data_IF_207616367900
#
_entry.id   IF_207616367900
#
_cell.length_a   1.000
_cell.length_b   1.000
_cell.length_c   1.000
_cell.angle_alpha   90.00
_cell.angle_beta   90.00
_cell.angle_gamma   90.00
#
_symmetry.space_group_name_H-M   'P 1'
#
loop_
_entity.id
_entity.type
_entity.pdbx_description
1 polymer ?
#
# COMPACT_ATOMS: atom_id res chain seq x y z
N UNK A 1 -51.73 -41.25 0.81
CA UNK A 1 -50.59 -40.31 0.30
C UNK A 1 -50.97 -39.04 0.09
N UNK A 2 -50.40 -37.76 0.18
CA UNK A 2 -50.36 -36.53 -0.37
C UNK A 2 -48.55 -36.53 -0.08
N UNK A 3 -48.05 -35.95 -0.66
CA UNK A 3 -46.60 -35.20 -1.14
C UNK A 3 -46.03 -34.18 -0.30
N UNK A 4 -44.90 -33.77 0.10
CA UNK A 4 -44.41 -32.68 0.86
C UNK A 4 -44.29 -31.42 0.14
N UNK A 5 -44.89 -30.26 0.72
CA UNK A 5 -44.31 -29.14 0.18
C UNK A 5 -42.72 -28.75 0.56
N UNK A 6 -42.03 -28.47 -0.47
CA UNK A 6 -40.60 -28.12 -0.56
C UNK A 6 -40.74 -26.65 -0.26
N UNK A 7 -40.22 -25.77 1.10
CA UNK A 7 -40.15 -24.69 1.20
C UNK A 7 -38.76 -24.19 0.69
N UNK A 8 -38.83 -23.37 -0.29
CA UNK A 8 -37.27 -22.27 -0.50
C UNK A 8 -37.26 -21.63 -0.30
N UNK A 9 -36.55 -21.55 0.81
CA UNK A 9 -35.46 -20.14 2.17
C UNK A 9 -34.35 -20.25 0.93
N UNK A 10 -34.80 -19.23 0.24
CA UNK A 10 -33.50 -18.18 -0.45
C UNK A 10 -32.85 -17.37 0.34
N UNK A 11 -31.68 -17.98 0.55
CA UNK A 11 -30.94 -16.97 1.30
C UNK A 11 -30.22 -15.92 0.43
N UNK A 12 -30.30 -14.70 0.91
CA UNK A 12 -29.75 -13.53 0.60
C UNK A 12 -28.36 -13.61 0.60
N UNK A 13 -27.68 -13.50 -0.54
CA UNK A 13 -26.00 -13.41 -0.63
C UNK A 13 -25.71 -12.06 0.27
N UNK A 14 -25.13 -11.86 1.08
CA UNK A 14 -24.39 -10.83 2.20
C UNK A 14 -24.13 -10.05 0.83
N UNK A 15 -24.24 -8.62 0.29
CA UNK A 15 -23.15 -7.76 -0.81
C UNK A 15 -22.42 -7.31 0.56
N UNK A 16 -20.95 -8.20 0.62
CA UNK A 16 -19.38 -7.10 1.09
C UNK A 16 -19.12 -6.02 0.69
N UNK A 17 -19.50 -5.08 1.81
CA UNK A 17 -19.07 -3.78 1.80
C UNK A 17 -17.57 -3.78 1.69
N UNK A 18 -16.93 -3.26 0.99
CA UNK A 18 -15.41 -3.33 1.37
C UNK A 18 -15.15 -2.47 2.54
N UNK A 19 -14.42 -2.64 3.35
CA UNK A 19 -13.87 -2.29 4.21
C UNK A 19 -13.49 -0.48 3.98
N UNK A 20 -13.72 0.26 4.78
CA UNK A 20 -13.72 1.67 4.32
C UNK A 20 -11.83 2.07 4.57
N UNK A 21 -11.29 0.98 5.25
CA UNK A 21 -9.90 1.57 5.05
C UNK A 21 -9.11 1.04 4.13
N UNK A 22 -10.10 -0.23 3.28
CA UNK A 22 -9.12 -0.02 1.76
C UNK A 22 -9.16 0.60 1.00
N UNK A 23 -9.89 2.59 0.87
CA UNK A 23 -10.00 3.17 -0.03
C UNK A 23 -8.50 3.85 0.15
N UNK A 24 -7.64 3.95 1.36
CA UNK A 24 -6.50 4.14 1.22
C UNK A 24 -5.18 3.42 1.34
N UNK A 25 -5.83 2.00 0.51
CA UNK A 25 -4.78 0.78 0.39
C UNK A 25 -5.04 0.61 -0.95
N UNK A 26 -5.93 0.74 -1.51
CA UNK A 26 -5.97 0.21 -3.13
C UNK A 26 -6.67 1.39 -3.90
N UNK A 27 -6.14 1.47 -5.02
CA UNK A 27 -6.52 2.41 -5.85
C UNK A 27 -7.82 2.11 -6.31
N UNK A 28 -9.36 2.56 -6.56
CA UNK A 28 -10.56 2.02 -7.01
C UNK A 28 -10.75 2.28 -7.81
N UNK A 29 -9.30 2.70 -8.79
CA UNK A 29 -9.62 2.21 -10.39
C UNK A 29 -9.13 1.48 -10.99
N UNK A 30 -8.82 0.46 -10.23
CA UNK A 30 -8.16 -1.00 -10.59
C UNK A 30 -9.13 -2.40 -10.53
N UNK A 31 -10.28 -2.30 -10.44
CA UNK A 31 -11.20 -3.19 -11.01
C UNK A 31 -12.88 -3.34 -10.66
N UNK A 32 -13.64 -2.20 -11.19
CA UNK A 32 -14.61 -2.41 -11.75
C UNK A 32 -14.81 -1.92 -13.07
N UNK A 33 -15.24 -3.05 -13.84
CA UNK A 33 -16.04 -3.43 -14.91
C UNK A 33 -16.08 -1.89 -15.74
N UNK A 34 -15.31 -0.98 -15.80
CA UNK A 34 -15.40 -0.54 -17.06
C UNK A 34 -14.76 -0.63 -18.47
N UNK A 35 -14.92 -1.76 -18.67
CA UNK A 35 -14.33 -2.34 -20.11
C UNK A 35 -14.31 -1.75 -21.25
N UNK A 36 -15.32 -0.58 -21.01
CA UNK A 36 -15.59 -0.43 -22.74
C UNK A 36 -15.37 1.66 -23.10
N UNK A 37 -14.76 2.08 -22.28
CA UNK A 37 -13.91 3.15 -22.27
C UNK A 37 -12.59 3.18 -22.79
N UNK A 38 -12.00 1.73 -22.29
CA UNK A 38 -10.82 1.85 -22.49
C UNK A 38 -9.98 1.80 -24.02
N UNK A 39 -10.70 1.60 -25.20
CA UNK A 39 -10.05 1.00 -26.18
C UNK A 39 -10.10 2.60 -27.37
N UNK A 40 -11.23 3.22 -27.52
CA UNK A 40 -11.15 4.61 -27.05
C UNK A 40 -10.15 5.51 -27.13
N UNK A 41 -10.42 5.73 -25.76
CA UNK A 41 -9.20 6.57 -24.97
C UNK A 41 -7.89 6.10 -25.30
N UNK A 42 -7.39 4.57 -25.56
CA UNK A 42 -6.15 4.13 -25.59
C UNK A 42 -5.81 4.65 -26.66
N UNK A 43 -6.90 4.95 -27.75
CA UNK A 43 -6.51 5.10 -29.31
C UNK A 43 -6.01 6.73 -29.38
N UNK A 44 -6.71 7.12 -28.65
CA UNK A 44 -6.47 8.39 -28.93
C UNK A 44 -5.73 9.31 -27.80
N UNK A 45 -4.90 8.54 -26.56
CA UNK A 45 -4.76 8.39 -26.21
C UNK A 45 -2.76 7.94 -27.46
N UNK A 46 -2.40 7.14 -27.88
CA UNK A 46 -2.10 6.35 -28.75
C UNK A 46 -1.30 7.26 -29.95
N UNK A 47 -2.75 7.57 -30.50
CA UNK A 47 -2.51 9.05 -31.45
C UNK A 47 -1.94 10.37 -30.82
N UNK A 48 -2.31 10.44 -29.76
CA UNK A 48 -0.80 11.64 -29.51
C UNK A 48 0.15 11.73 -28.81
N UNK A 49 1.40 12.08 -29.30
CA UNK A 49 2.61 12.43 -28.69
C UNK A 49 2.85 12.86 -27.62
N UNK A 50 2.40 12.44 -26.11
CA UNK A 50 2.99 13.24 -24.72
C UNK A 50 4.59 12.92 -24.67
N UNK A 51 5.09 13.82 -23.69
CA UNK A 51 6.34 14.12 -23.38
C UNK A 51 6.30 14.51 -21.97
N UNK A 52 7.20 14.22 -21.05
CA UNK A 52 7.42 14.81 -19.41
C UNK A 52 8.29 15.72 -19.93
N UNK A 53 8.07 17.25 -19.64
CA UNK A 53 9.31 18.43 -20.06
C UNK A 53 9.32 18.64 -18.64
N UNK A 54 10.85 19.01 -17.89
CA UNK A 54 11.15 19.32 -17.21
C UNK A 54 10.51 20.85 -16.92
N UNK A 55 10.13 21.32 -15.16
CA UNK A 55 9.47 22.43 -14.69
C UNK A 55 9.83 22.66 -13.18
N UNK A 56 10.58 24.06 -12.86
CA UNK A 56 10.81 24.63 -11.85
C UNK A 56 9.90 24.51 -10.67
N UNK A 57 8.50 23.97 -11.10
CA UNK A 57 7.55 24.43 -9.48
C UNK A 57 6.92 22.94 -9.69
N UNK A 58 6.42 22.01 -10.62
CA UNK A 58 6.35 20.94 -10.82
C UNK A 58 7.09 19.98 -10.62
N UNK A 59 8.58 20.27 -10.71
CA UNK A 59 9.70 19.35 -11.21
C UNK A 59 9.19 18.74 -12.84
N UNK A 60 8.55 17.96 -13.09
CA UNK A 60 8.05 18.05 -14.50
C UNK A 60 6.80 17.76 -14.43
N UNK A 61 6.21 18.19 -16.01
CA UNK A 61 4.79 18.68 -16.44
C UNK A 61 5.05 17.88 -18.09
N UNK A 62 3.84 17.66 -18.00
CA UNK A 62 3.18 16.44 -19.43
C UNK A 62 2.99 17.99 -20.33
N UNK A 63 3.31 17.62 -21.53
CA UNK A 63 3.07 18.23 -22.68
C UNK A 63 2.39 17.37 -24.04
N UNK A 64 1.84 17.92 -24.85
CA UNK A 64 1.79 17.41 -25.87
C UNK A 64 2.44 17.67 -27.13
N UNK A 65 3.10 17.22 -27.72
CA UNK A 65 4.17 17.35 -28.86
C UNK A 65 2.91 17.54 -30.08
N UNK A 66 3.29 18.65 -30.18
CA UNK A 66 2.47 19.49 -32.07
C UNK A 66 2.97 19.61 -33.29
N UNK A 67 4.62 19.87 -32.85
CA UNK A 67 5.76 19.60 -34.07
C UNK A 67 6.62 19.17 -34.05
N UNK A 68 7.49 18.43 -34.74
CA UNK A 68 8.61 18.50 -34.48
C UNK A 68 9.77 18.83 -35.22
N UNK A 69 10.46 19.42 -35.23
CA UNK A 69 11.51 20.34 -36.21
C UNK A 69 12.98 19.78 -36.64
N UNK A 70 13.42 19.73 -38.09
CA UNK A 70 14.29 19.67 -38.46
C UNK A 70 15.85 19.50 -37.71
N UNK A 71 15.92 20.29 -36.51
CA UNK A 71 17.09 20.62 -35.84
C UNK A 71 16.52 19.64 -34.67
N UNK A 72 15.61 18.54 -34.36
CA UNK A 72 15.41 17.66 -32.81
C UNK A 72 14.69 18.80 -31.66
N UNK A 73 13.96 20.31 -32.33
CA UNK A 73 13.50 20.62 -31.30
C UNK A 73 12.11 20.71 -31.18
N UNK A 74 11.21 19.96 -30.05
CA UNK A 74 10.01 19.93 -30.31
C UNK A 74 8.94 21.57 -29.40
N UNK A 75 7.85 21.51 -30.34
CA UNK A 75 6.86 22.60 -30.09
C UNK A 75 5.73 21.64 -29.31
N UNK A 76 5.62 21.93 -28.27
CA UNK A 76 4.93 21.12 -27.19
C UNK A 76 4.17 22.01 -25.85
N UNK A 77 2.78 21.78 -26.25
CA UNK A 77 1.55 22.37 -25.29
C UNK A 77 1.28 21.42 -24.15
N UNK A 78 1.96 22.49 -23.02
CA UNK A 78 1.88 21.63 -21.41
C UNK A 78 0.65 22.10 -20.83
N UNK A 79 0.01 20.87 -19.67
CA UNK A 79 -0.65 20.86 -19.11
C UNK A 79 -0.98 22.32 -18.54
N UNK A 80 -0.12 22.92 -18.03
CA UNK A 80 -0.46 24.30 -17.48
C UNK A 80 -0.97 25.23 -18.56
N UNK A 81 -1.17 25.23 -19.98
CA UNK A 81 -1.86 25.73 -20.98
C UNK A 81 -0.39 26.81 -21.75
N UNK A 82 0.68 26.18 -20.93
CA UNK A 82 2.21 27.57 -21.44
C UNK A 82 2.54 26.56 -23.10
N UNK A 83 3.36 27.35 -23.84
CA UNK A 83 3.81 26.55 -25.06
C UNK A 83 5.46 26.72 -24.93
N UNK A 84 5.72 25.58 -25.10
CA UNK A 84 6.83 26.22 -25.43
C UNK A 84 8.14 24.66 -26.26
N UNK A 85 8.71 25.29 -26.44
CA UNK A 85 10.04 24.60 -27.32
C UNK A 85 11.36 23.94 -26.88
N UNK A 86 11.34 23.30 -26.73
CA UNK A 86 12.63 22.44 -25.96
C UNK A 86 13.00 20.98 -26.83
N UNK A 87 14.76 21.03 -27.01
CA UNK A 87 15.31 19.79 -27.46
C UNK A 87 14.51 18.36 -27.12
N UNK A 88 14.81 17.64 -28.30
CA UNK A 88 13.87 15.88 -27.93
C UNK A 88 14.28 15.06 -27.06
N UNK A 89 16.03 15.41 -26.37
CA UNK A 89 16.69 15.11 -25.91
C UNK A 89 16.89 15.32 -23.85
N UNK A 90 16.14 16.15 -23.93
CA UNK A 90 15.42 17.39 -22.66
C UNK A 90 13.92 16.53 -22.25
N UNK A 91 13.28 15.88 -23.03
CA UNK A 91 12.03 15.30 -22.63
C UNK A 91 12.31 14.06 -22.48
N UNK A 92 11.09 13.12 -21.12
CA UNK A 92 11.45 12.10 -21.28
C UNK A 92 9.94 11.20 -21.38
N UNK A 93 10.12 9.96 -22.14
CA UNK A 93 8.53 9.61 -22.14
C UNK A 93 7.51 9.38 -21.33
N UNK A 94 7.01 9.26 -21.61
CA UNK A 94 4.76 9.30 -20.67
C UNK A 94 4.46 7.88 -20.68
N UNK A 95 4.59 7.48 -19.60
CA UNK A 95 4.20 6.08 -19.86
C UNK A 95 2.14 6.28 -20.14
N UNK A 96 1.06 4.96 -20.55
CA UNK A 96 0.52 4.92 -21.39
C UNK A 96 -0.77 5.41 -19.54
N UNK A 97 -1.51 5.62 -19.98
CA UNK A 97 -2.31 5.62 -18.77
C UNK A 97 -2.88 4.52 -17.82
N UNK A 98 -3.14 3.74 -18.47
CA UNK A 98 -3.28 2.54 -17.67
C UNK A 98 -2.01 2.08 -16.55
N UNK A 99 -0.74 2.95 -16.57
CA UNK A 99 -0.27 2.47 -15.48
C UNK A 99 0.13 4.08 -14.36
N UNK A 100 -1.20 4.91 -14.78
CA UNK A 100 -1.82 5.67 -13.51
C UNK A 100 -1.67 4.94 -11.90
N UNK A 101 -0.93 5.21 -10.71
CA UNK A 101 -1.35 4.74 -9.92
C UNK A 101 -0.97 3.46 -9.42
N UNK A 102 -0.04 2.99 -10.15
CA UNK A 102 0.19 1.42 -10.03
C UNK A 102 0.98 1.26 -8.81
N UNK A 103 0.89 0.41 -8.26
CA UNK A 103 1.33 -0.10 -7.20
C UNK A 103 2.64 -0.66 -6.89
N UNK A 104 3.43 -1.01 -7.75
CA UNK A 104 4.77 -1.59 -7.99
C UNK A 104 5.32 -0.70 -9.45
N UNK A 105 6.03 0.67 -9.11
CA UNK A 105 6.79 1.11 -10.36
C UNK A 105 7.62 0.38 -10.73
N UNK A 106 8.13 -0.71 -10.71
CA UNK A 106 9.01 -1.41 -11.41
C UNK A 106 7.92 -2.57 -12.72
N UNK A 107 6.87 -1.96 -12.58
CA UNK A 107 6.24 -2.47 -13.78
C UNK A 107 5.91 -1.47 -14.44
N UNK A 108 6.58 0.17 -14.47
CA UNK A 108 6.51 0.75 -15.69
C UNK A 108 6.99 0.63 -16.79
N UNK A 109 6.57 0.91 -17.83
CA UNK A 109 7.19 0.52 -19.45
C UNK A 109 8.39 1.33 -19.88
N UNK A 110 8.48 2.92 -18.90
CA UNK A 110 9.17 4.17 -19.33
C UNK A 110 9.68 3.93 -17.64
N UNK A 111 10.52 3.51 -17.14
CA UNK A 111 11.24 3.68 -15.68
C UNK A 111 11.79 5.39 -15.65
N UNK A 112 11.76 6.41 -15.92
CA UNK A 112 12.12 7.78 -15.94
C UNK A 112 11.83 8.30 -14.32
N UNK A 113 12.70 9.39 -14.18
CA UNK A 113 12.06 10.49 -12.90
C UNK A 113 10.80 10.95 -12.99
N UNK A 114 10.74 11.41 -13.91
CA UNK A 114 9.18 11.79 -14.25
C UNK A 114 8.22 10.96 -13.47
N UNK A 115 8.17 9.45 -14.47
CA UNK A 115 7.37 8.61 -14.46
C UNK A 115 7.25 8.09 -12.64
N UNK A 116 8.37 8.44 -12.11
CA UNK A 116 8.16 7.64 -10.59
C UNK A 116 7.82 8.99 -9.92
N UNK A 117 8.22 10.38 -10.22
CA UNK A 117 7.65 11.57 -9.30
C UNK A 117 5.88 11.60 -9.88
N UNK A 118 5.47 11.40 -10.87
CA UNK A 118 4.36 11.61 -11.05
C UNK A 118 3.23 10.27 -10.42
N UNK A 119 3.89 9.36 -10.35
CA UNK A 119 2.92 7.70 -9.84
C UNK A 119 3.09 8.19 -8.28
N UNK A 120 3.87 8.79 -7.41
CA UNK A 120 3.72 8.72 -6.32
C UNK A 120 3.00 10.25 -5.96
N UNK A 121 3.27 11.32 -6.68
CA UNK A 121 1.83 12.08 -6.59
C UNK A 121 0.77 11.74 -6.51
N UNK A 122 0.46 11.16 -7.83
CA UNK A 122 -1.45 10.98 -8.33
C UNK A 122 -1.10 9.94 -6.65
N UNK A 123 -0.99 8.75 -6.58
CA UNK A 123 -1.18 8.06 -5.21
C UNK A 123 -0.94 9.06 -3.83
N UNK A 124 -0.02 9.43 -3.75
CA UNK A 124 -0.36 10.60 -2.43
C UNK A 124 -1.24 11.28 -2.56
N UNK A 125 -2.32 12.29 -3.49
CA UNK A 125 -3.16 13.11 -3.67
C UNK A 125 -4.12 11.90 -3.12
N UNK A 126 -3.97 11.01 -3.70
CA UNK A 126 -5.14 9.96 -3.62
C UNK A 126 -5.74 9.05 -2.19
N UNK A 127 -4.70 9.36 -1.28
CA UNK A 127 -4.13 8.83 -0.17
C UNK A 127 -3.97 7.71 0.23
N UNK A 128 -2.85 7.07 -1.16
CA UNK A 128 -2.09 5.92 -1.11
C UNK A 128 -0.85 6.28 -0.72
N UNK A 129 -0.09 6.21 0.09
CA UNK A 129 1.28 6.65 1.02
C UNK A 129 2.77 6.23 0.45
N UNK A 130 2.14 4.13 0.32
CA UNK A 130 3.16 3.11 0.31
C UNK A 130 2.93 2.53 -1.09
N UNK A 131 4.02 2.73 -2.28
CA UNK A 131 4.18 2.47 -3.02
C UNK A 131 5.21 1.61 -3.39
N UNK A 132 5.39 0.01 -4.35
CA UNK A 132 6.78 -0.56 -4.16
C UNK A 132 7.38 -0.35 -5.23
N UNK A 133 8.75 -0.57 -5.11
CA UNK A 133 9.95 -0.26 -6.53
C UNK A 133 10.53 -1.16 -6.36
N UNK A 134 9.96 -2.22 -7.21
CA UNK A 134 10.95 -3.60 -7.10
C UNK A 134 10.78 -4.38 -5.47
N UNK A 135 12.37 -4.21 -5.09
CA UNK A 135 12.60 -5.08 -3.73
C UNK A 135 12.48 -3.96 -2.61
N UNK A 136 12.30 -2.65 -2.94
CA UNK A 136 11.93 -1.68 -1.69
C UNK A 136 10.20 -1.27 -1.64
N UNK A 137 10.03 -0.52 -0.73
CA UNK A 137 8.97 0.12 -0.73
C UNK A 137 8.72 1.76 -0.41
N UNK A 138 8.45 2.33 -1.29
CA UNK A 138 8.58 4.16 -1.35
C UNK A 138 7.21 4.38 -0.37
N UNK A 139 7.39 5.43 0.98
CA UNK A 139 6.42 6.19 1.88
C UNK A 139 6.20 7.27 1.58
N UNK A 140 5.72 8.12 1.70
CA UNK A 140 5.68 10.00 1.12
C UNK A 140 4.72 9.52 2.96
N UNK A 141 5.36 10.53 3.98
CA UNK A 141 4.51 11.10 4.50
C UNK A 141 3.35 11.76 4.78
N UNK A 142 2.13 11.33 5.16
CA UNK A 142 0.58 11.82 4.97
C UNK A 142 0.78 13.37 5.71
N UNK A 143 1.33 13.63 6.74
CA UNK A 143 1.12 14.63 7.50
C UNK A 143 -0.19 14.20 8.34
N UNK A 144 -1.17 13.20 8.26
CA UNK A 144 -2.49 13.18 8.66
C UNK A 144 -2.58 11.65 9.28
N UNK A 145 -3.60 11.52 10.35
CA UNK A 145 -3.54 10.30 10.26
C UNK A 145 -4.80 8.95 9.88
N UNK A 146 -3.83 8.53 9.15
CA UNK A 146 -5.05 7.41 7.93
C UNK A 146 -5.26 6.47 9.10
N UNK A 147 -6.41 5.74 8.54
CA UNK A 147 -7.38 4.50 9.32
C UNK A 147 -6.45 2.86 8.54
N UNK A 148 -5.46 2.99 8.20
CA UNK A 148 -4.17 1.76 7.81
C UNK A 148 -3.38 1.02 8.62
N UNK A 149 -3.92 1.41 9.91
CA UNK A 149 -2.82 0.89 11.09
C UNK A 149 -4.03 0.17 12.07
N UNK A 150 -5.04 -0.38 11.92
CA UNK A 150 -6.16 -1.07 12.63
C UNK A 150 -5.65 -2.32 12.63
N UNK A 151 -6.01 -2.97 13.92
CA UNK A 151 -5.96 -4.46 14.00
C UNK A 151 -6.66 -5.43 13.19
N UNK A 152 -7.81 -4.84 12.43
CA UNK A 152 -8.53 -5.37 11.06
C UNK A 152 -7.60 -5.12 9.87
N UNK A 153 -6.77 -4.28 9.65
CA UNK A 153 -6.30 -4.06 8.63
C UNK A 153 -4.77 -5.13 8.67
N UNK A 154 -4.65 -5.12 10.47
CA UNK A 154 -3.06 -6.71 10.64
C UNK A 154 -3.61 -7.59 9.68
N UNK A 155 -4.56 -7.65 10.94
CA UNK A 155 -5.24 -9.47 10.23
C UNK A 155 -5.52 -9.57 8.92
N UNK A 156 -5.76 -8.64 7.97
CA UNK A 156 -5.76 -8.76 6.86
C UNK A 156 -4.96 -8.78 5.73
N UNK A 157 -3.87 -8.42 6.60
CA UNK A 157 -2.05 -8.95 6.08
C UNK A 157 -1.52 -10.12 6.28
N UNK A 158 -1.77 -10.39 7.35
CA UNK A 158 -1.27 -11.39 8.03
C UNK A 158 -1.56 -12.74 7.31
N UNK A 159 -0.97 -13.62 6.61
CA UNK A 159 -0.02 -14.63 6.41
C UNK A 159 -0.32 -14.15 4.29
N UNK A 160 -0.40 -13.31 4.20
CA UNK A 160 -0.45 -13.22 2.72
C UNK A 160 0.85 -12.84 1.99
N UNK A 161 0.76 -13.02 1.08
CA UNK A 161 1.57 -12.76 -0.23
C UNK A 161 1.88 -11.34 -0.51
N UNK A 162 2.97 -10.85 -0.58
CA UNK A 162 3.14 -9.31 -1.26
C UNK A 162 2.49 -9.07 -2.78
N UNK A 163 1.92 -10.09 -3.64
CA UNK A 163 1.12 -9.96 -4.39
C UNK A 163 0.03 -9.85 -4.74
N UNK A 164 -0.53 -10.38 -3.33
CA UNK A 164 -1.96 -10.72 -2.94
C UNK A 164 -2.75 -9.38 -2.19
N UNK A 165 -1.85 -8.21 -1.74
CA UNK A 165 -2.00 -7.26 -0.91
C UNK A 165 -1.94 -5.84 -1.49
N UNK A 166 -2.32 -4.68 -1.43
CA UNK A 166 -1.98 -3.83 -1.82
C UNK A 166 -0.27 -3.50 -1.00
N UNK A 167 -0.04 -2.24 -1.51
CA UNK A 167 1.73 -1.79 -0.85
C UNK A 167 1.23 -1.67 0.36
N UNK A 168 1.79 -1.80 1.58
CA UNK A 168 1.72 -0.83 3.37
C UNK A 168 3.28 -1.50 3.53
N UNK A 169 3.14 -1.43 4.86
CA UNK A 169 4.44 -1.76 5.67
C UNK A 169 4.20 -2.90 6.30
N UNK A 170 3.31 -3.30 6.67
CA UNK A 170 2.54 -4.38 7.20
C UNK A 170 2.66 -6.17 6.00
N UNK A 171 2.60 -5.53 4.81
CA UNK A 171 3.18 -6.80 3.73
C UNK A 171 4.63 -7.01 4.26
N UNK A 172 5.26 -5.82 4.49
CA UNK A 172 7.26 -5.57 4.13
C UNK A 172 7.25 -6.52 5.97
N UNK A 173 6.86 -6.35 6.44
CA UNK A 173 7.13 -6.76 7.87
C UNK A 173 6.71 -8.30 8.09
N UNK A 174 5.63 -8.64 7.25
CA UNK A 174 4.98 -10.10 7.41
C UNK A 174 5.96 -10.68 6.09
N UNK A 175 6.56 -10.44 5.28
CA UNK A 175 7.07 -11.18 4.45
C UNK A 175 8.30 -11.34 5.03
N UNK A 176 9.21 -10.54 5.83
CA UNK A 176 10.25 -10.55 6.13
C UNK A 176 10.01 -11.75 7.44
N UNK A 177 9.10 -11.59 8.49
CA UNK A 177 8.95 -12.63 8.99
C UNK A 177 8.76 -14.09 8.38
N UNK A 178 7.56 -14.24 7.41
CA UNK A 178 7.74 -15.94 6.57
C UNK A 178 8.90 -15.63 6.43
N UNK A 179 9.91 -15.33 5.70
CA UNK A 179 11.19 -15.22 4.95
C UNK A 179 12.16 -16.47 6.05
N UNK A 180 11.96 -15.35 7.52
CA UNK A 180 13.27 -15.78 8.84
C UNK A 180 12.53 -17.33 9.15
N UNK A 181 11.15 -17.66 9.27
CA UNK A 181 10.81 -18.98 9.25
C UNK A 181 10.95 -19.95 8.46
N UNK A 182 11.19 -19.54 6.87
CA UNK A 182 11.31 -20.47 6.33
C UNK A 182 13.16 -20.78 6.31
N UNK A 183 13.55 -19.55 6.05
CA UNK A 183 15.38 -19.93 5.72
C UNK A 183 15.81 -20.20 6.70
N UNK A 184 15.61 -19.90 8.00
CA UNK A 184 15.97 -19.67 9.58
C UNK A 184 17.44 -19.46 9.70
N UNK A 185 16.84 -17.67 8.80
CA UNK A 185 18.35 -16.46 8.40
C UNK A 185 17.41 -15.52 9.52
N UNK A 186 18.42 -14.86 10.11
CA UNK A 186 17.81 -13.20 10.55
C UNK A 186 17.69 -12.11 9.59
N UNK A 187 16.42 -11.37 9.57
CA UNK A 187 16.03 -10.77 9.08
C UNK A 187 16.27 -9.26 9.41
N UNK A 188 16.62 -8.54 8.31
CA UNK A 188 16.70 -6.35 9.17
C UNK A 188 15.73 -6.11 7.95
N UNK A 189 15.01 -4.89 8.77
CA UNK A 189 14.06 -4.04 8.01
C UNK A 189 15.14 -2.48 8.37
N UNK A 190 15.46 -1.96 7.30
CA UNK A 190 16.56 -0.74 7.49
C UNK A 190 14.87 0.07 6.53
N UNK A 191 14.74 1.16 7.76
CA UNK A 191 14.10 2.46 7.37
C UNK A 191 15.14 4.00 6.97
N UNK A 192 15.13 4.03 5.47
CA UNK A 192 16.13 5.11 5.51
C UNK A 192 15.12 6.74 5.33
N UNK A 193 15.87 7.48 5.09
CA UNK A 193 14.90 8.54 4.61
C UNK A 193 15.68 9.85 5.58
N UNK A 194 15.20 11.14 4.89
CA UNK A 194 15.63 12.70 5.25
C UNK A 194 15.00 12.59 7.30
N UNK A 195 15.57 13.56 7.88
CA UNK A 195 14.86 14.26 9.39
C UNK A 195 13.51 14.12 8.52
N UNK A 196 12.47 13.88 9.33
CA UNK A 196 10.73 14.08 9.54
C UNK A 196 9.85 13.40 8.36
N UNK A 197 11.07 12.30 7.44
CA UNK A 197 10.31 11.39 6.73
C UNK A 197 9.45 10.39 6.88
N UNK A 198 8.92 10.14 8.28
CA UNK A 198 8.71 9.18 9.15
C UNK A 198 9.36 7.71 9.31
N UNK A 199 10.37 7.70 9.46
CA UNK A 199 11.05 6.89 9.85
C UNK A 199 11.03 6.08 11.09
N UNK A 200 10.61 6.69 12.18
CA UNK A 200 10.33 6.48 13.37
C UNK A 200 8.74 5.40 13.56
N UNK A 201 7.67 6.60 12.87
CA UNK A 201 6.50 6.17 13.03
C UNK A 201 6.48 4.37 12.07
N UNK A 202 7.16 4.60 10.82
CA UNK A 202 6.81 3.18 10.55
C UNK A 202 7.83 2.12 11.34
N UNK A 203 9.36 2.24 11.88
CA UNK A 203 9.34 1.54 13.20
C UNK A 203 8.55 0.90 14.39
N UNK A 204 8.04 2.03 14.63
CA UNK A 204 6.91 1.65 15.48
C UNK A 204 5.58 0.53 15.14
N UNK A 205 5.57 1.06 13.68
CA UNK A 205 3.95 0.12 13.19
C UNK A 205 4.62 -1.10 12.45
N UNK A 206 5.98 -1.54 12.22
CA UNK A 206 6.63 -2.81 11.90
C UNK A 206 6.91 -3.89 13.13
N UNK A 207 6.83 -2.81 14.70
CA UNK A 207 7.07 -3.45 15.65
C UNK A 207 5.50 -4.09 16.75
N UNK A 208 4.33 -3.12 16.21
CA UNK A 208 2.92 -3.45 16.37
C UNK A 208 2.55 -4.71 15.49
N UNK A 209 3.03 -4.69 14.48
CA UNK A 209 2.53 -5.68 13.44
C UNK A 209 3.46 -6.81 14.00
N UNK A 210 4.81 -7.10 14.48
CA UNK A 210 5.22 -8.58 14.33
C UNK A 210 5.25 -8.91 16.06
N UNK A 211 4.87 -7.98 16.81
CA UNK A 211 4.00 -8.03 18.52
C UNK A 211 2.66 -8.81 18.24
N UNK A 212 1.87 -8.57 17.21
CA UNK A 212 0.55 -9.04 17.34
C UNK A 212 0.93 -10.21 16.51
N UNK A 213 1.16 -10.45 15.23
CA UNK A 213 1.56 -11.50 14.57
C UNK A 213 1.96 -13.03 15.47
N UNK A 214 3.42 -11.98 15.90
CA UNK A 214 4.23 -13.29 16.84
C UNK A 214 3.83 -13.63 17.93
N UNK A 215 2.90 -13.15 18.92
CA UNK A 215 1.96 -13.23 19.56
C UNK A 215 1.26 -14.51 19.68
N UNK A 216 1.96 -15.60 19.98
CA UNK A 216 0.99 -16.91 20.32
C UNK A 216 -0.29 -17.04 20.86
N UNK A 217 -1.16 -17.79 20.24
CA UNK A 217 -2.40 -18.32 20.76
C UNK A 217 -1.51 -19.16 21.57
N UNK A 218 -1.46 -19.35 23.46
CA UNK A 218 -0.83 -20.27 23.94
C UNK A 218 -1.81 -21.18 23.95
N UNK A 219 -1.25 -21.85 22.53
CA UNK A 219 -2.02 -23.65 22.79
C UNK A 219 -1.93 -23.87 24.22
N UNK A 220 -3.70 -24.42 24.27
CA UNK A 220 -4.15 -24.92 25.61
C UNK A 220 -3.55 -26.33 25.84
N UNK A 221 -2.88 -26.18 26.70
CA UNK A 221 -2.03 -27.63 26.48
C UNK A 221 -3.47 -28.37 27.44
N UNK A 222 -4.54 -28.98 26.74
CA UNK A 222 -5.59 -29.74 27.02
C UNK A 222 -4.93 -30.89 27.50
N UNK A 223 -4.30 -30.51 29.04
CA UNK A 223 -4.01 -31.62 30.38
C UNK A 223 -5.70 -32.71 29.95
N UNK A 224 -5.64 -33.75 29.13
CA UNK A 224 -6.43 -34.49 29.61
C UNK A 224 -6.62 -35.41 31.07
N UNK A 225 -7.84 -34.43 31.65
CA UNK A 225 -8.00 -34.75 33.13
C UNK A 225 -8.68 -33.56 33.53
N UNK A 226 -9.50 -32.81 33.56
CA UNK A 226 -10.52 -32.43 34.96
C UNK A 226 -11.85 -31.84 34.04
N UNK A 227 -12.67 -32.09 34.16
CA UNK A 227 -14.21 -31.29 33.76
C UNK A 227 -14.34 -30.38 34.98
N UNK A 228 -13.70 -29.51 34.61
CA UNK A 228 -14.41 -27.88 35.82
C UNK A 228 -14.39 -27.06 35.19
N UNK A 229 -15.64 -26.04 35.17
CA UNK A 229 -15.59 -24.87 34.66
C UNK A 229 -15.55 -23.55 33.40
N UNK A 230 -16.28 -24.20 32.61
CA UNK A 230 -16.41 -23.53 31.12
C UNK A 230 -16.37 -21.64 31.77
N UNK A 231 -16.74 -21.47 32.57
CA UNK A 231 -17.10 -19.69 32.95
C UNK A 231 -15.28 -19.23 33.23
N UNK A 232 -14.48 -20.02 33.46
CA UNK A 232 -13.23 -19.51 34.18
C UNK A 232 -12.37 -19.62 32.85
N UNK A 233 -12.40 -19.80 31.32
CA UNK A 233 -11.94 -19.73 30.21
C UNK A 233 -11.93 -18.81 29.59
N UNK A 234 -12.97 -18.05 29.93
CA UNK A 234 -13.06 -16.48 29.42
C UNK A 234 -12.19 -15.56 29.95
N UNK A 235 -11.87 -15.66 31.33
CA UNK A 235 -10.97 -14.81 31.79
C UNK A 235 -9.64 -14.80 31.92
N UNK A 236 -9.38 -16.43 31.25
CA UNK A 236 -7.52 -16.66 30.75
C UNK A 236 -7.53 -16.30 29.42
N UNK A 237 -8.63 -15.97 28.71
CA UNK A 237 -7.92 -15.38 27.16
C UNK A 237 -7.54 -13.94 27.69
N UNK A 238 -8.26 -12.94 27.90
CA UNK A 238 -8.33 -11.71 28.93
C UNK A 238 -7.05 -11.15 29.35
N UNK A 239 -6.07 -12.27 30.37
CA UNK A 239 -5.33 -12.28 30.92
C UNK A 239 -4.06 -12.19 29.86
N UNK A 240 -4.48 -13.28 28.26
CA UNK A 240 -3.07 -13.42 27.55
C UNK A 240 -3.07 -12.57 26.99
N UNK A 241 -4.21 -11.73 26.40
CA UNK A 241 -4.23 -10.42 25.75
C UNK A 241 -3.69 -9.60 26.48
N UNK A 242 -3.76 -9.19 27.90
CA UNK A 242 -2.94 -8.39 28.43
C UNK A 242 -1.26 -8.73 29.26
N UNK A 243 -0.65 -10.12 29.17
CA UNK A 243 0.28 -9.81 29.28
C UNK A 243 1.34 -10.29 27.78
N UNK A 244 0.62 -9.78 26.48
CA UNK A 244 1.13 -10.16 25.29
C UNK A 244 1.27 -8.40 25.09
N UNK A 245 0.45 -7.88 25.58
CA UNK A 245 -0.10 -6.30 25.67
C UNK A 245 0.76 -5.54 26.75
N UNK A 246 1.36 -6.33 27.62
CA UNK A 246 2.48 -5.71 28.76
C UNK A 246 3.61 -5.73 28.18
N UNK A 247 4.31 -6.63 27.08
CA UNK A 247 5.21 -6.84 25.99
C UNK A 247 5.19 -5.46 25.09
N UNK A 248 4.40 -5.62 24.44
CA UNK A 248 3.96 -4.89 23.70
C UNK A 248 3.95 -3.18 23.89
N UNK A 249 3.51 -3.05 25.32
CA UNK A 249 3.08 -1.55 25.83
C UNK A 249 4.84 -1.43 26.32
N UNK A 250 5.44 -2.25 26.84
CA UNK A 250 6.69 -2.08 27.12
C UNK A 250 8.16 -1.58 26.06
N UNK A 251 7.43 -2.56 24.50
CA UNK A 251 8.08 -2.07 23.55
C UNK A 251 7.64 -0.77 22.82
N UNK A 252 6.37 -0.47 22.51
CA UNK A 252 5.65 0.75 22.32
C UNK A 252 6.47 2.26 23.82
N UNK A 253 6.17 1.71 24.69
CA UNK A 253 6.50 2.90 25.72
C UNK A 253 8.13 3.24 25.80
N UNK A 254 8.81 2.33 25.32
CA UNK A 254 10.35 2.83 25.36
C UNK A 254 10.67 3.86 23.94
N UNK A 255 9.59 3.92 22.85
CA UNK A 255 9.85 4.79 22.14
C UNK A 255 9.86 6.37 22.69
N UNK A 256 8.80 6.54 23.37
CA UNK A 256 8.50 7.97 24.03
C UNK A 256 9.78 8.11 25.10
N UNK A 257 9.96 7.40 25.81
CA UNK A 257 11.40 7.61 26.90
C UNK A 257 12.44 8.16 25.98
N UNK A 258 13.31 7.12 24.89
CA UNK A 258 14.38 7.54 24.09
C UNK A 258 13.78 8.65 23.14
N UNK A 259 12.53 9.04 22.80
CA UNK A 259 12.52 11.05 22.16
C UNK A 259 12.48 11.45 22.72
N UNK A 260 12.09 11.72 24.15
CA UNK A 260 12.45 12.59 25.17
C UNK A 260 13.80 12.62 25.77
N UNK A 261 15.17 11.82 25.56
CA UNK A 261 16.49 12.15 26.03
C UNK A 261 17.10 12.84 24.40
N UNK A 262 16.33 12.84 23.37
CA UNK A 262 17.50 13.73 21.97
C UNK A 262 16.95 15.02 22.16
N UNK A 263 16.49 15.55 23.13
CA UNK A 263 16.30 16.87 23.00
C UNK A 263 17.05 17.71 24.30
#
# INVERSE_FOLDING_TARGET
MPTPATNKSGGAMDNGHEPAEMKYLRSIDMNSKDSITDATTANEWAAKKFVWVPDEHEGFIRGQVRQEQMDGQLLVDLENGKRVTIHKDDTQRVNPPKFSKIEDMSELTCLNDASVLYNLKERYYSGLIYTYSGLFCVVVNPYKRLPIYSENVIEMYKGKKREQMPPHIFAIAGDAYRLMLQNREDQSILCTGESGAGKTENTKKVIQYLAYIAAAPKSSQRQPGNTVNQYQQQMNANKASDASGELESQLLQANPILEGELF
#
